data_IF_340261180053
#
_entry.id   IF_340261180053
#
_cell.length_a   1.000
_cell.length_b   1.000
_cell.length_c   1.000
_cell.angle_alpha   90.00
_cell.angle_beta   90.00
_cell.angle_gamma   90.00
#
_symmetry.space_group_name_H-M   'P 1'
#
loop_
_entity.id
_entity.type
_entity.pdbx_description
1 polymer ?
#
# COMPACT_ATOMS: atom_id res chain seq x y z
N UNK A 1 38.69 19.96 92.03
CA UNK A 1 39.20 19.56 90.45
C UNK A 1 37.90 21.21 89.75
N UNK A 2 39.08 22.08 89.85
CA UNK A 2 40.00 22.55 88.39
C UNK A 2 39.15 23.10 87.53
N UNK A 3 39.33 23.95 86.26
CA UNK A 3 39.15 24.31 85.57
C UNK A 3 38.97 24.53 84.02
N UNK A 4 38.33 25.56 82.99
CA UNK A 4 38.95 26.23 82.22
C UNK A 4 37.58 26.75 81.22
N UNK A 5 37.41 27.47 80.99
CA UNK A 5 38.37 28.62 79.84
C UNK A 5 37.69 28.34 78.86
N UNK A 6 37.25 29.85 77.96
CA UNK A 6 37.51 31.11 78.27
C UNK A 6 36.40 31.83 76.65
N UNK A 7 36.24 33.06 76.89
CA UNK A 7 36.15 33.96 76.32
C UNK A 7 35.47 34.30 74.68
N UNK A 8 35.10 35.47 74.11
CA UNK A 8 35.28 36.86 73.96
C UNK A 8 33.73 37.49 73.76
N UNK A 9 34.06 38.48 74.42
CA UNK A 9 32.82 40.06 74.16
C UNK A 9 33.46 40.76 73.58
N UNK A 10 32.84 41.15 72.17
CA UNK A 10 33.29 42.50 71.69
C UNK A 10 32.21 43.34 71.66
N UNK A 11 31.97 44.89 72.02
CA UNK A 11 30.83 45.62 71.69
C UNK A 11 31.28 46.57 70.52
N UNK A 12 30.33 47.16 69.10
CA UNK A 12 30.66 48.42 68.87
C UNK A 12 29.52 48.98 67.97
N UNK A 13 28.91 50.15 68.76
CA UNK A 13 28.24 50.98 68.41
C UNK A 13 27.32 50.99 66.79
N UNK A 14 26.43 52.01 65.83
CA UNK A 14 25.38 52.01 65.15
C UNK A 14 26.18 52.85 63.82
N UNK A 15 26.10 52.48 62.29
CA UNK A 15 26.82 53.16 61.54
C UNK A 15 25.54 53.51 60.88
N UNK A 16 25.00 54.53 60.76
CA UNK A 16 23.81 54.68 59.91
C UNK A 16 24.29 55.11 58.50
N UNK A 17 23.41 53.77 57.28
CA UNK A 17 23.98 53.84 56.13
C UNK A 17 22.50 54.12 55.48
N UNK A 18 21.51 55.08 55.14
CA UNK A 18 20.75 55.27 53.78
C UNK A 18 20.69 54.23 52.94
N UNK A 19 20.23 53.15 52.64
CA UNK A 19 20.33 52.86 51.32
C UNK A 19 19.15 52.86 51.03
N UNK A 20 18.70 54.00 49.72
CA UNK A 20 18.02 53.66 48.91
C UNK A 20 17.36 52.66 47.92
N UNK A 21 17.12 51.47 48.71
CA UNK A 21 16.86 50.22 47.48
C UNK A 21 15.73 50.55 47.11
N UNK A 22 15.94 50.70 45.83
CA UNK A 22 15.25 51.08 44.77
C UNK A 22 14.10 49.52 44.41
N UNK A 23 13.18 49.45 44.89
CA UNK A 23 12.47 48.23 44.07
C UNK A 23 12.12 48.22 43.19
N UNK A 24 12.71 47.56 42.36
CA UNK A 24 12.20 47.33 40.57
C UNK A 24 11.45 45.82 41.23
N UNK A 25 10.00 46.36 40.92
CA UNK A 25 8.89 45.40 41.01
C UNK A 25 9.29 44.28 39.67
N UNK A 26 10.12 43.70 39.59
CA UNK A 26 10.01 42.50 38.42
C UNK A 26 8.72 41.97 38.15
N UNK A 27 8.14 42.79 37.44
CA UNK A 27 6.54 42.26 36.70
C UNK A 27 7.44 40.84 36.34
N UNK A 28 7.02 39.86 36.99
CA UNK A 28 7.39 38.36 36.28
C UNK A 28 5.84 38.49 35.22
N UNK A 29 6.42 38.37 33.97
CA UNK A 29 5.83 38.48 32.96
C UNK A 29 5.33 36.94 32.75
N UNK A 30 3.97 36.65 32.48
CA UNK A 30 3.49 35.31 32.58
C UNK A 30 4.02 34.51 31.54
N UNK A 31 4.38 33.38 32.32
CA UNK A 31 4.89 32.62 31.49
C UNK A 31 4.30 31.92 30.52
N UNK A 32 4.86 32.74 28.68
CA UNK A 32 3.65 31.99 27.46
C UNK A 32 4.16 31.09 27.75
N UNK A 33 3.35 30.00 27.82
CA UNK A 33 3.25 28.84 27.09
C UNK A 33 3.04 28.90 25.86
N UNK A 34 4.57 28.22 25.03
CA UNK A 34 4.73 28.50 23.42
C UNK A 34 3.28 28.05 22.76
N UNK A 35 3.11 28.55 21.98
CA UNK A 35 1.74 28.42 21.23
C UNK A 35 2.53 26.48 20.35
N UNK A 36 1.52 25.32 20.71
CA UNK A 36 1.78 23.72 19.61
C UNK A 36 2.48 24.66 18.63
N UNK A 37 3.51 23.83 18.30
CA UNK A 37 3.96 23.63 17.19
C UNK A 37 2.97 23.38 16.19
N UNK A 38 2.66 23.78 14.63
CA UNK A 38 1.36 23.48 13.73
C UNK A 38 2.33 23.38 12.43
N UNK A 39 2.16 22.31 11.85
CA UNK A 39 2.60 21.36 10.81
C UNK A 39 2.83 22.90 9.08
N UNK A 40 3.51 23.82 8.69
CA UNK A 40 3.82 24.18 7.85
C UNK A 40 3.84 23.49 6.30
N UNK A 41 3.52 24.28 5.29
CA UNK A 41 4.02 23.67 4.05
C UNK A 41 5.04 24.35 3.59
N UNK A 42 6.00 23.62 2.84
CA UNK A 42 7.57 24.06 2.67
C UNK A 42 8.03 23.53 0.89
N UNK A 43 8.93 24.08 0.39
CA UNK A 43 8.75 24.23 -0.79
C UNK A 43 10.31 22.83 -1.12
N UNK A 44 10.62 22.09 -0.18
CA UNK A 44 11.09 20.98 -0.77
C UNK A 44 10.95 20.43 0.86
N UNK A 45 11.24 19.05 0.41
CA UNK A 45 10.37 17.64 1.36
C UNK A 45 11.82 17.48 2.89
N UNK A 46 11.15 18.38 3.96
CA UNK A 46 12.02 18.78 5.33
C UNK A 46 12.39 17.70 5.68
N UNK A 47 14.17 17.16 5.81
CA UNK A 47 13.99 15.75 7.05
C UNK A 47 14.84 16.29 8.41
N UNK A 48 13.91 16.65 9.33
CA UNK A 48 14.53 17.00 10.58
C UNK A 48 15.03 15.79 11.05
N UNK A 49 16.48 15.87 11.77
CA UNK A 49 16.73 15.08 12.96
C UNK A 49 16.15 14.96 14.35
N UNK A 50 15.79 13.94 14.59
CA UNK A 50 14.97 13.01 15.58
C UNK A 50 15.58 12.65 16.17
N UNK A 51 15.96 12.45 17.80
CA UNK A 51 15.94 11.38 18.64
C UNK A 51 15.09 10.33 19.34
N UNK A 52 13.44 11.02 18.60
CA UNK A 52 13.05 9.93 18.80
C UNK A 52 11.97 9.08 17.51
N UNK A 53 12.84 8.32 17.00
CA UNK A 53 11.95 7.04 16.31
C UNK A 53 10.65 7.21 15.95
N UNK A 54 10.19 7.55 14.33
CA UNK A 54 8.76 8.35 14.08
C UNK A 54 8.26 6.51 13.37
N UNK A 55 8.58 5.74 13.76
CA UNK A 55 8.30 4.36 12.91
C UNK A 55 6.77 3.75 12.76
N UNK A 56 5.92 4.94 13.31
CA UNK A 56 4.57 4.33 13.45
C UNK A 56 3.47 5.97 12.51
N UNK A 57 2.17 5.39 11.71
CA UNK A 57 2.20 6.65 11.28
C UNK A 57 1.12 7.46 12.46
N UNK A 58 0.86 6.91 13.38
CA UNK A 58 0.25 7.79 14.51
C UNK A 58 1.52 8.17 15.66
N UNK A 59 2.78 8.42 15.50
CA UNK A 59 3.92 8.99 16.17
C UNK A 59 3.66 10.65 15.94
N UNK A 60 3.89 11.37 17.21
CA UNK A 60 3.63 12.38 17.73
C UNK A 60 4.46 13.28 16.58
N UNK A 61 5.40 12.98 16.35
CA UNK A 61 5.92 13.74 15.32
C UNK A 61 5.83 14.35 13.98
N UNK A 62 4.51 13.47 13.31
CA UNK A 62 4.28 13.17 12.11
C UNK A 62 3.06 14.76 12.23
N UNK A 63 2.40 14.51 13.59
CA UNK A 63 1.35 16.25 13.80
C UNK A 63 1.46 16.90 13.57
N UNK A 64 3.14 17.61 14.06
CA UNK A 64 4.19 18.81 13.63
C UNK A 64 4.99 19.01 12.98
N UNK A 65 5.31 17.68 12.09
CA UNK A 65 6.18 18.02 11.11
C UNK A 65 5.69 19.07 9.83
N UNK A 66 6.63 20.06 9.29
CA UNK A 66 6.33 20.34 8.20
C UNK A 66 6.37 19.52 7.06
N UNK A 67 5.59 19.94 6.01
CA UNK A 67 4.76 18.63 4.61
C UNK A 67 5.33 19.56 3.68
N UNK A 68 6.09 18.91 2.73
CA UNK A 68 5.71 19.15 0.98
C UNK A 68 4.87 18.80 0.71
N UNK A 69 3.79 19.89 -0.30
CA UNK A 69 2.40 19.49 -0.96
C UNK A 69 3.21 19.35 -2.05
N UNK A 70 2.53 18.12 -2.90
CA UNK A 70 2.91 18.23 -4.24
C UNK A 70 1.63 18.30 -4.97
N UNK A 71 1.42 19.22 -5.54
CA UNK A 71 0.18 19.34 -6.88
C UNK A 71 0.53 18.60 -8.28
N UNK A 72 0.23 17.24 -8.32
CA UNK A 72 0.30 16.25 -9.07
C UNK A 72 0.01 16.94 -10.23
N UNK A 73 0.60 16.34 -11.29
CA UNK A 73 0.60 16.98 -13.26
C UNK A 73 0.79 15.39 -13.92
N UNK A 74 0.17 15.16 -15.20
CA UNK A 74 -0.46 13.87 -16.01
C UNK A 74 1.45 13.83 -16.20
N UNK A 75 1.83 12.46 -15.46
CA UNK A 75 3.45 12.62 -16.12
C UNK A 75 3.38 11.14 -17.43
N UNK A 76 2.50 10.29 -17.72
CA UNK A 76 2.27 9.16 -17.98
C UNK A 76 0.87 9.00 -18.74
N UNK A 77 0.41 8.99 -19.81
CA UNK A 77 -1.16 8.80 -19.90
C UNK A 77 -1.38 8.34 -21.15
N UNK A 78 -2.30 7.71 -21.54
CA UNK A 78 -2.26 6.72 -22.81
C UNK A 78 -2.04 5.75 -23.28
N UNK A 79 -1.47 4.64 -22.09
CA UNK A 79 -0.73 4.02 -22.16
C UNK A 79 -1.84 2.21 -22.00
N UNK A 80 -1.35 1.24 -22.95
CA UNK A 80 -2.26 0.03 -22.59
C UNK A 80 -1.28 -1.24 -22.78
N UNK A 81 -1.11 -1.72 -22.02
CA UNK A 81 -0.55 -3.21 -22.21
C UNK A 81 -0.37 -3.70 -23.62
N UNK A 82 0.96 -3.91 -23.41
CA UNK A 82 1.21 -4.47 -24.82
C UNK A 82 0.88 -5.97 -25.16
N UNK A 83 0.80 -6.72 -23.77
CA UNK A 83 0.98 -8.26 -23.59
C UNK A 83 -0.54 -8.57 -24.21
N UNK A 84 -0.40 -9.68 -24.65
CA UNK A 84 -2.02 -10.38 -25.06
C UNK A 84 -2.34 -11.07 -23.63
N UNK A 85 -3.55 -10.73 -23.32
CA UNK A 85 -4.60 -11.34 -22.10
C UNK A 85 -4.35 -10.50 -21.10
N UNK A 86 -3.66 -9.33 -20.99
CA UNK A 86 -3.61 -8.17 -19.93
C UNK A 86 -4.45 -7.07 -20.00
N UNK A 87 -5.61 -6.97 -19.48
CA UNK A 87 -6.51 -5.86 -19.96
C UNK A 87 -6.94 -5.24 -18.47
N UNK A 88 -7.77 -4.22 -18.92
CA UNK A 88 -8.65 -3.01 -17.96
C UNK A 88 -8.17 -2.18 -17.14
N UNK A 89 -7.17 -1.76 -17.48
CA UNK A 89 -6.13 -1.08 -16.98
C UNK A 89 -5.76 0.75 -17.38
N UNK A 90 -7.71 1.35 -16.86
CA UNK A 90 -7.76 2.25 -17.26
C UNK A 90 -7.95 3.01 -15.92
N UNK A 91 -7.68 3.24 -14.92
CA UNK A 91 -7.88 4.22 -13.78
C UNK A 91 -6.80 5.51 -13.89
N UNK A 92 -5.91 5.27 -14.71
CA UNK A 92 -5.26 6.71 -15.03
C UNK A 92 -5.05 7.18 -16.40
N UNK A 93 -5.31 6.36 -17.26
CA UNK A 93 -5.65 6.56 -18.83
C UNK A 93 -5.62 7.87 -19.29
N UNK A 94 -6.53 9.15 -18.78
CA UNK A 94 -6.26 10.23 -18.76
C UNK A 94 -5.86 11.17 -18.09
N UNK A 95 -4.69 10.59 -17.12
CA UNK A 95 -4.02 11.06 -16.21
C UNK A 95 -5.53 11.40 -14.59
N UNK A 96 -4.99 12.68 -14.57
CA UNK A 96 -5.77 13.62 -13.37
C UNK A 96 -7.12 13.11 -13.59
N UNK A 97 -7.67 13.17 -14.45
CA UNK A 97 -9.18 13.22 -15.21
C UNK A 97 -9.83 12.23 -14.64
N UNK A 98 -8.90 11.08 -14.75
CA UNK A 98 -9.47 9.12 -14.20
C UNK A 98 -9.10 9.45 -12.90
N UNK A 99 -7.83 9.53 -12.02
CA UNK A 99 -7.35 9.31 -10.93
C UNK A 99 -8.59 9.82 -9.83
N UNK A 100 -8.81 8.88 -9.20
CA UNK A 100 -9.47 9.55 -7.72
C UNK A 100 -10.88 10.03 -8.39
N UNK A 101 -11.42 9.35 -9.54
CA UNK A 101 -12.55 9.99 -10.07
C UNK A 101 -12.67 11.27 -10.41
N UNK A 102 -11.15 12.05 -10.57
CA UNK A 102 -11.23 13.81 -11.39
C UNK A 102 -10.96 14.14 -10.02
N UNK A 103 -10.80 13.33 -8.73
CA UNK A 103 -10.53 14.53 -7.47
C UNK A 103 -9.35 14.86 -7.06
N UNK A 104 -8.70 15.89 -6.67
CA UNK A 104 -7.78 15.87 -6.74
C UNK A 104 -6.82 14.87 -5.42
N UNK A 105 -5.92 14.33 -5.66
CA UNK A 105 -5.49 13.60 -5.01
C UNK A 105 -4.92 14.31 -3.73
N UNK A 106 -3.99 15.52 -3.96
CA UNK A 106 -3.46 16.48 -2.84
C UNK A 106 -2.39 15.67 -2.72
N UNK A 107 -1.11 15.34 -2.56
CA UNK A 107 -0.22 14.56 -2.39
C UNK A 107 0.74 15.35 -1.01
N UNK A 108 0.87 14.63 0.43
CA UNK A 108 1.30 15.75 1.27
C UNK A 108 2.76 14.24 1.66
N UNK A 109 3.96 14.73 1.79
CA UNK A 109 4.96 14.42 2.11
C UNK A 109 5.54 14.95 3.77
N UNK A 110 6.03 14.27 4.31
CA UNK A 110 6.94 14.68 5.81
C UNK A 110 7.95 13.58 5.74
N UNK A 111 9.08 14.23 6.19
CA UNK A 111 10.35 13.54 6.25
C UNK A 111 10.75 13.88 7.79
N UNK A 112 11.67 12.94 7.85
CA UNK A 112 12.34 12.59 9.59
C UNK A 112 13.71 11.75 9.25
N UNK A 113 14.66 11.83 10.24
CA UNK A 113 15.82 10.85 10.17
C UNK A 113 16.19 11.16 11.60
N UNK A 114 17.23 9.93 12.04
CA UNK A 114 17.82 9.40 12.62
C UNK A 114 19.42 9.11 12.33
N UNK A 115 20.36 9.08 13.46
CA UNK A 115 21.51 8.60 12.64
C UNK A 115 22.00 7.60 11.72
N UNK A 116 21.13 6.69 11.30
CA UNK A 116 20.89 5.84 10.72
C UNK A 116 20.02 5.53 10.15
N UNK A 117 18.76 6.02 9.77
CA UNK A 117 17.11 5.99 9.20
C UNK A 117 16.80 7.20 8.35
N UNK A 118 16.26 7.20 7.42
CA UNK A 118 15.28 8.31 6.34
C UNK A 118 14.17 7.39 6.97
N UNK A 119 12.86 8.34 7.33
CA UNK A 119 11.92 8.12 7.28
C UNK A 119 10.79 9.14 6.06
N UNK A 120 10.07 8.18 5.70
CA UNK A 120 9.21 9.26 4.50
C UNK A 120 7.77 8.98 4.88
N UNK A 121 7.26 10.16 5.48
CA UNK A 121 4.89 9.77 5.00
C UNK A 121 5.16 10.35 4.16
N UNK A 122 3.66 9.46 3.51
CA UNK A 122 3.16 9.64 2.12
C UNK A 122 2.19 10.23 2.76
N UNK A 123 0.78 11.09 2.41
CA UNK A 123 -0.59 10.72 2.10
C UNK A 123 -1.35 11.29 0.93
N UNK A 124 -2.19 10.84 0.23
CA UNK A 124 -3.31 11.09 -0.60
C UNK A 124 -4.15 10.63 -0.36
N UNK A 125 -4.98 11.25 -0.84
CA UNK A 125 -6.52 11.23 -1.51
C UNK A 125 -6.91 10.40 -2.55
N UNK A 126 -7.62 9.08 -2.18
CA UNK A 126 -7.79 8.30 -3.15
C UNK A 126 -8.83 7.60 -2.19
N UNK A 127 -10.57 7.52 -2.86
CA UNK A 127 -11.84 7.23 -2.66
C UNK A 127 -11.74 6.16 -2.61
N UNK A 128 -11.35 4.93 -3.65
CA UNK A 128 -11.30 3.98 -3.97
C UNK A 128 -10.07 3.09 -3.38
N UNK A 129 -10.20 1.67 -3.49
CA UNK A 129 -9.15 0.50 -3.11
C UNK A 129 -9.44 -0.34 -4.24
N UNK A 130 -7.90 -0.09 -5.14
CA UNK A 130 -7.83 -0.79 -6.00
C UNK A 130 -6.47 -2.03 -5.55
N UNK A 131 -6.88 -3.67 -5.04
CA UNK A 131 -6.14 -4.03 -4.27
C UNK A 131 -5.41 -5.03 -5.38
N UNK A 132 -5.55 -5.31 -6.48
CA UNK A 132 -5.59 -6.56 -7.06
C UNK A 132 -4.67 -6.60 -8.47
N UNK A 133 -2.85 -6.95 -8.90
CA UNK A 133 -2.31 -6.94 -9.79
C UNK A 133 -2.90 -7.83 -10.56
N UNK A 134 -3.10 -7.65 -11.76
CA UNK A 134 -2.79 -9.05 -12.94
C UNK A 134 -3.86 -10.08 -12.17
N UNK A 135 -5.09 -9.75 -11.43
CA UNK A 135 -6.01 -10.93 -10.87
C UNK A 135 -6.24 -11.71 -12.68
N UNK A 136 -6.39 -13.07 -12.06
CA UNK A 136 -6.99 -13.64 -13.17
C UNK A 136 -8.44 -14.03 -13.83
N UNK A 137 -9.16 -13.66 -14.42
CA UNK A 137 -10.66 -13.80 -15.22
C UNK A 137 -10.59 -14.66 -15.62
N UNK A 138 -11.59 -15.52 -16.01
CA UNK A 138 -12.28 -16.64 -16.91
C UNK A 138 -13.45 -15.74 -17.57
N UNK A 139 -13.51 -15.56 -19.12
CA UNK A 139 -14.15 -14.96 -19.53
C UNK A 139 -14.62 -13.26 -19.66
N UNK A 140 -13.80 -12.81 -18.81
CA UNK A 140 -13.27 -11.33 -18.07
C UNK A 140 -13.88 -10.27 -18.94
N UNK A 141 -14.16 -9.16 -18.08
CA UNK A 141 -14.89 -8.22 -18.77
C UNK A 141 -13.50 -8.09 -19.56
N UNK A 142 -13.90 -6.69 -21.01
CA UNK A 142 -13.38 -5.99 -21.91
C UNK A 142 -12.76 -5.10 -21.78
N UNK A 143 -12.16 -4.81 -22.68
CA UNK A 143 -11.31 -3.29 -21.84
C UNK A 143 -11.46 -2.14 -23.20
N UNK A 144 -12.39 -1.09 -22.67
CA UNK A 144 -12.67 -0.38 -23.81
C UNK A 144 -11.73 0.64 -24.65
N UNK A 145 -9.90 0.48 -23.99
CA UNK A 145 -8.86 0.91 -24.32
C UNK A 145 -8.19 -0.45 -25.22
N UNK A 146 -8.43 -1.28 -25.11
CA UNK A 146 -7.42 -2.32 -25.72
C UNK A 146 -8.68 -3.40 -26.80
N UNK A 147 -8.17 -3.52 -27.73
CA UNK A 147 -9.29 -4.84 -28.60
C UNK A 147 -8.57 -5.89 -28.37
N UNK A 148 -8.94 -6.56 -27.88
CA UNK A 148 -8.41 -8.30 -27.87
C UNK A 148 -9.29 -9.47 -27.49
N UNK A 149 -9.54 -10.64 -27.44
CA UNK A 149 -10.74 -12.12 -26.78
C UNK A 149 -10.57 -11.61 -25.63
N UNK A 150 -11.97 -11.66 -24.90
CA UNK A 150 -11.90 -12.10 -23.53
C UNK A 150 -12.27 -13.49 -22.91
N UNK A 151 -12.07 -14.31 -24.41
CA UNK A 151 -12.49 -15.92 -24.12
C UNK A 151 -11.32 -16.10 -23.43
N UNK A 152 -11.73 -17.33 -22.96
CA UNK A 152 -10.74 -18.10 -21.99
C UNK A 152 -9.89 -17.58 -20.68
N UNK A 153 -9.01 -17.11 -20.18
CA UNK A 153 -8.04 -16.71 -18.66
C UNK A 153 -7.91 -15.63 -19.62
N UNK A 154 -7.91 -13.93 -18.85
CA UNK A 154 -7.02 -12.69 -18.95
C UNK A 154 -7.02 -12.82 -17.83
N UNK A 155 -6.03 -11.31 -17.46
CA UNK A 155 -5.63 -11.14 -16.09
C UNK A 155 -5.69 -9.33 -16.61
N UNK A 156 -6.05 -8.88 -15.23
CA UNK A 156 -6.56 -7.63 -15.16
C UNK A 156 -5.67 -6.79 -13.40
N UNK A 157 -5.43 -5.20 -14.20
CA UNK A 157 -4.76 -4.63 -13.04
C UNK A 157 -5.49 -3.74 -12.75
N UNK A 158 -5.59 -3.91 -11.09
CA UNK A 158 -6.32 -2.52 -10.15
C UNK A 158 -5.57 -3.03 -9.11
N UNK A 159 -4.31 -2.19 -9.11
CA UNK A 159 -3.40 -1.82 -7.76
C UNK A 159 -3.00 0.04 -7.59
N UNK A 160 -3.13 0.42 -6.51
CA UNK A 160 -3.05 1.37 -6.17
C UNK A 160 -1.30 1.72 -5.77
N UNK A 161 -0.56 2.76 -5.95
CA UNK A 161 0.78 2.44 -5.90
C UNK A 161 1.01 3.86 -5.47
N UNK A 162 2.04 4.24 -5.09
CA UNK A 162 3.27 5.39 -4.66
C UNK A 162 4.23 4.68 -4.86
N UNK A 163 5.63 5.79 -5.62
CA UNK A 163 6.60 5.57 -5.63
C UNK A 163 7.37 6.47 -5.56
N UNK A 164 8.51 6.56 -4.79
CA UNK A 164 9.81 7.80 -4.65
C UNK A 164 10.95 7.11 -5.07
N UNK A 165 11.45 8.10 -6.50
CA UNK A 165 12.73 8.06 -7.56
C UNK A 165 13.77 8.57 -6.97
N UNK A 166 14.73 8.69 -6.23
CA UNK A 166 16.01 9.51 -5.91
C UNK A 166 16.91 9.32 -6.62
N UNK A 167 17.48 10.18 -7.51
CA UNK A 167 18.77 10.67 -8.35
C UNK A 167 19.79 9.95 -7.52
N UNK A 168 20.81 8.97 -8.00
CA UNK A 168 21.98 8.60 -7.80
C UNK A 168 22.92 9.14 -8.92
N UNK A 169 22.82 9.94 -9.51
CA UNK A 169 23.53 9.99 -10.80
C UNK A 169 23.88 8.96 -12.20
N UNK A 170 24.49 9.82 -13.12
CA UNK A 170 24.75 8.97 -14.48
C UNK A 170 24.26 8.35 -14.90
N UNK A 171 22.67 8.82 -14.64
CA UNK A 171 21.29 8.35 -15.42
C UNK A 171 20.08 7.59 -14.25
N UNK A 172 21.06 6.42 -13.47
CA UNK A 172 20.38 5.98 -12.23
C UNK A 172 19.56 6.34 -11.13
N UNK A 173 18.76 5.78 -10.71
CA UNK A 173 17.68 5.91 -9.76
C UNK A 173 17.50 4.78 -9.22
N UNK A 174 17.44 4.95 -7.77
CA UNK A 174 16.97 4.37 -6.90
C UNK A 174 15.73 4.52 -6.40
N UNK A 175 14.49 3.69 -6.81
CA UNK A 175 13.17 3.09 -6.23
C UNK A 175 12.52 2.58 -6.13
N UNK A 176 11.60 3.57 -4.87
CA UNK A 176 10.75 2.78 -3.58
C UNK A 176 9.90 2.65 -4.06
N UNK A 177 8.89 2.08 -4.69
CA UNK A 177 7.57 1.70 -5.17
C UNK A 177 6.38 0.53 -4.02
N UNK A 178 5.97 1.81 -3.20
CA UNK A 178 4.86 0.75 -2.47
C UNK A 178 3.72 0.50 -3.19
N UNK A 179 3.16 -1.12 -3.63
CA UNK A 179 2.28 -1.24 -4.04
C UNK A 179 1.21 -1.73 -2.95
N UNK A 180 -0.35 -1.69 -3.21
CA UNK A 180 -1.44 -2.21 -2.00
C UNK A 180 -1.26 -3.70 -2.69
N UNK A 181 -1.69 -4.03 -3.76
CA UNK A 181 -0.98 -5.27 -3.99
C UNK A 181 -0.34 -6.45 -3.72
N UNK A 182 1.09 -5.84 -3.84
CA UNK A 182 2.34 -6.80 -4.09
C UNK A 182 3.37 -6.67 -3.34
N UNK A 183 2.99 -5.51 -2.00
CA UNK A 183 4.12 -4.59 -1.26
C UNK A 183 3.54 -4.41 0.03
N UNK A 184 2.47 -3.78 0.32
CA UNK A 184 1.62 -3.63 1.55
C UNK A 184 1.62 -4.89 2.37
N UNK A 185 1.06 -5.91 1.68
CA UNK A 185 0.84 -7.44 2.69
C UNK A 185 1.82 -8.00 3.34
N UNK A 186 3.21 -7.40 2.37
CA UNK A 186 4.64 -7.76 3.79
C UNK A 186 5.44 -6.70 4.74
N UNK A 187 4.64 -6.06 4.60
CA UNK A 187 4.97 -4.29 4.82
C UNK A 187 6.82 -4.25 4.32
N UNK A 188 7.12 -4.22 3.49
CA UNK A 188 7.99 -3.74 2.41
C UNK A 188 7.78 -3.09 1.26
N UNK A 189 8.11 -2.01 0.91
CA UNK A 189 8.15 -0.92 -0.62
C UNK A 189 8.88 -2.29 -1.52
N UNK A 190 8.18 -2.22 -2.69
CA UNK A 190 9.19 -2.85 -4.02
C UNK A 190 10.33 -2.24 -4.29
N UNK A 191 11.69 -2.36 -4.03
CA UNK A 191 12.96 -1.82 -4.03
C UNK A 191 13.42 -2.13 -5.58
N UNK A 192 13.41 -1.30 -5.84
CA UNK A 192 14.01 -1.10 -7.15
C UNK A 192 15.22 -0.14 -7.91
N UNK A 193 15.31 -0.61 -9.04
CA UNK A 193 17.09 0.32 -9.45
C UNK A 193 16.62 0.79 -11.10
N UNK A 194 16.55 1.66 -11.37
CA UNK A 194 16.08 2.67 -12.89
C UNK A 194 17.57 3.00 -13.11
N UNK A 195 18.16 1.86 -14.20
CA UNK A 195 19.35 2.38 -14.86
C UNK A 195 19.53 3.21 -16.58
N UNK A 196 18.06 3.86 -16.74
CA UNK A 196 17.61 4.50 -17.90
C UNK A 196 16.76 3.69 -19.04
N UNK A 197 16.31 2.57 -18.78
CA UNK A 197 15.78 1.84 -19.14
C UNK A 197 14.12 1.50 -18.58
N UNK A 198 13.78 2.33 -17.36
CA UNK A 198 13.11 1.63 -16.44
C UNK A 198 13.08 1.04 -14.96
N UNK A 199 12.53 1.00 -14.46
CA UNK A 199 12.87 0.44 -13.04
C UNK A 199 12.59 -1.06 -13.37
N UNK A 200 13.62 -1.74 -12.50
CA UNK A 200 13.68 -3.43 -12.27
C UNK A 200 14.31 -3.53 -10.91
N UNK A 201 14.09 -4.87 -10.37
CA UNK A 201 13.84 -5.34 -9.45
C UNK A 201 15.46 -4.95 -8.76
N UNK A 202 15.85 -4.96 -7.88
CA UNK A 202 16.71 -4.91 -7.27
C UNK A 202 17.61 -6.65 -7.25
N UNK A 203 18.50 -6.81 -6.59
CA UNK A 203 19.15 -7.98 -6.03
C UNK A 203 18.23 -8.16 -4.76
N UNK A 204 18.37 -10.04 -4.87
CA UNK A 204 17.60 -10.56 -4.45
C UNK A 204 16.32 -11.35 -4.56
N UNK A 205 15.57 -11.86 -3.95
CA UNK A 205 14.51 -11.99 -3.94
C UNK A 205 13.15 -11.11 -3.76
N UNK A 206 12.35 -11.03 -4.74
CA UNK A 206 11.13 -10.10 -4.98
C UNK A 206 10.13 -10.37 -4.05
N UNK A 207 9.01 -9.69 -3.56
CA UNK A 207 7.83 -9.49 -2.60
C UNK A 207 6.53 -10.50 -2.91
N UNK A 208 6.94 -10.42 -4.63
CA UNK A 208 5.98 -11.55 -5.25
C UNK A 208 6.53 -12.55 -6.10
N UNK A 209 5.33 -13.09 -6.82
CA UNK A 209 5.69 -14.04 -8.06
C UNK A 209 4.60 -14.15 -8.83
N UNK A 210 4.59 -13.94 -10.13
CA UNK A 210 3.42 -14.21 -10.58
C UNK A 210 3.02 -15.49 -10.86
N UNK A 211 1.05 -15.81 -10.07
CA UNK A 211 1.16 -17.16 -10.01
C UNK A 211 0.51 -17.64 -11.67
N UNK A 212 1.14 -18.16 -12.21
CA UNK A 212 1.04 -18.70 -13.68
C UNK A 212 0.83 -20.50 -14.06
N UNK A 213 0.14 -20.80 -14.31
CA UNK A 213 0.19 -22.19 -14.58
C UNK A 213 1.17 -22.57 -16.04
N UNK A 214 1.28 -21.78 -16.89
CA UNK A 214 2.01 -21.63 -17.89
C UNK A 214 3.24 -20.76 -17.87
N UNK A 215 3.53 -19.71 -19.31
CA UNK A 215 4.28 -19.31 -19.84
C UNK A 215 3.31 -17.85 -20.45
N UNK A 216 2.22 -18.10 -20.75
CA UNK A 216 1.61 -16.41 -21.06
C UNK A 216 0.94 -16.36 -20.06
N UNK A 217 0.34 -15.16 -20.58
CA UNK A 217 -0.41 -14.53 -20.28
C UNK A 217 -2.40 -14.76 -20.39
N UNK A 218 -2.06 -15.79 -20.52
CA UNK A 218 -3.47 -16.72 -20.96
C UNK A 218 -3.67 -18.07 -20.30
N UNK A 219 -2.59 -18.54 -19.48
CA UNK A 219 -2.35 -19.79 -19.04
C UNK A 219 -3.04 -20.31 -17.75
N UNK A 220 -3.82 -19.13 -17.09
CA UNK A 220 -4.20 -19.13 -15.75
C UNK A 220 -3.81 -19.39 -14.53
N UNK A 221 -4.77 -19.35 -13.75
CA UNK A 221 -3.52 -19.65 -12.32
C UNK A 221 -3.07 -20.44 -12.08
N UNK A 222 -1.98 -20.82 -11.70
CA UNK A 222 -1.47 -22.10 -10.84
C UNK A 222 -2.29 -22.70 -9.77
N UNK A 223 -1.93 -21.55 -8.64
CA UNK A 223 -2.32 -21.75 -7.44
C UNK A 223 -3.37 -20.99 -7.29
N UNK A 224 -4.60 -21.84 -6.11
CA UNK A 224 -5.25 -20.79 -4.93
C UNK A 224 -4.88 -21.13 -3.39
N UNK A 225 -6.18 -20.08 -2.86
CA UNK A 225 -5.80 -20.23 -1.66
C UNK A 225 -6.37 -21.78 -1.29
N UNK A 226 -5.51 -21.73 -0.25
CA UNK A 226 -5.34 -23.78 0.60
C UNK A 226 -6.50 -23.51 1.51
N UNK A 227 -7.02 -22.48 2.06
CA UNK A 227 -8.10 -22.43 3.22
C UNK A 227 -7.74 -22.39 4.54
N UNK A 228 -6.41 -22.49 4.67
CA UNK A 228 -5.44 -21.52 5.83
C UNK A 228 -5.33 -20.40 5.81
N UNK A 229 -5.83 -19.18 7.41
CA UNK A 229 -5.81 -18.46 7.50
C UNK A 229 -4.39 -17.85 7.32
N UNK A 230 -4.38 -17.01 6.19
CA UNK A 230 -3.10 -16.30 5.97
C UNK A 230 -2.11 -14.95 7.08
N UNK A 231 -1.61 -15.61 7.83
CA UNK A 231 -1.32 -14.57 9.02
C UNK A 231 0.30 -14.17 8.70
N UNK A 232 0.70 -12.65 9.08
CA UNK A 232 2.11 -12.33 9.22
C UNK A 232 2.13 -11.50 10.05
N UNK A 233 3.61 -11.26 10.44
CA UNK A 233 4.00 -9.96 11.60
C UNK A 233 4.31 -9.07 10.64
N UNK A 234 4.28 -7.93 10.48
CA UNK A 234 4.71 -6.99 9.66
C UNK A 234 5.84 -5.84 10.79
N UNK A 235 7.27 -5.70 10.42
CA UNK A 235 7.67 -4.51 11.15
C UNK A 235 7.80 -3.13 9.99
N UNK A 236 7.30 -2.64 11.09
CA UNK A 236 6.95 -2.36 12.63
C UNK A 236 5.37 -2.40 12.53
N UNK A 237 5.04 -2.64 11.66
CA UNK A 237 3.27 -2.67 11.96
C UNK A 237 2.79 -3.90 12.54
N UNK A 238 3.65 -4.73 13.15
CA UNK A 238 2.75 -5.95 13.94
C UNK A 238 2.01 -7.08 13.39
N UNK A 239 1.25 -7.68 13.76
CA UNK A 239 -0.08 -8.94 13.60
C UNK A 239 -0.47 -8.24 12.27
N UNK A 240 -0.73 -9.13 11.19
CA UNK A 240 -2.13 -8.62 10.25
C UNK A 240 -2.03 -10.12 9.82
N UNK A 241 -3.81 -10.29 9.28
CA UNK A 241 -4.27 -11.32 8.52
C UNK A 241 -4.73 -10.66 7.30
N UNK A 242 -4.06 -11.35 6.53
CA UNK A 242 -4.37 -10.94 4.56
C UNK A 242 -5.78 -11.68 4.18
N UNK A 243 -7.00 -10.99 3.83
CA UNK A 243 -8.10 -11.13 2.86
C UNK A 243 -7.90 -11.92 1.84
N UNK A 244 -7.77 -13.66 1.56
CA UNK A 244 -7.38 -14.54 0.72
C UNK A 244 -8.26 -14.05 -0.48
N UNK A 245 -9.37 -12.89 -0.70
CA UNK A 245 -9.96 -12.85 -1.57
C UNK A 245 -9.12 -11.99 -2.71
N UNK A 246 -8.00 -11.31 -2.22
CA UNK A 246 -6.68 -10.39 -3.08
C UNK A 246 -5.51 -11.24 -2.57
N UNK A 247 -5.32 -11.27 -1.66
CA UNK A 247 -3.97 -11.90 -1.02
C UNK A 247 -3.37 -13.82 -1.36
N UNK A 248 -2.56 -13.95 -1.58
CA UNK A 248 -1.92 -15.52 -1.66
C UNK A 248 -0.86 -15.64 -1.10
N UNK A 249 -0.61 -15.86 0.05
CA UNK A 249 0.21 -16.46 0.99
C UNK A 249 0.35 -17.62 0.48
N UNK A 250 -0.68 -18.53 1.90
CA UNK A 250 -1.15 -20.28 1.92
C UNK A 250 -1.58 -20.22 0.61
N UNK A 251 -0.43 -21.71 -0.09
CA UNK A 251 -0.72 -21.73 -1.57
C UNK A 251 -1.06 -23.25 -1.47
N UNK A 252 -1.86 -23.73 -2.62
CA UNK A 252 -2.46 -24.94 -3.22
C UNK A 252 -2.73 -25.15 -4.62
N UNK A 253 -2.18 -26.31 -5.01
CA UNK A 253 -2.73 -26.38 -7.05
C UNK A 253 -4.23 -26.14 -7.28
N UNK A 254 -3.94 -24.87 -8.31
CA UNK A 254 -5.74 -24.62 -8.67
C UNK A 254 -6.21 -26.00 -9.17
N UNK A 255 -7.26 -26.19 -8.69
CA UNK A 255 -8.17 -27.19 -9.29
C UNK A 255 -9.50 -27.12 -10.19
N UNK A 256 -9.78 -27.90 -10.76
CA UNK A 256 -11.36 -27.51 -11.95
C UNK A 256 -10.84 -27.24 -13.21
N UNK A 257 -11.33 -27.43 -14.24
CA UNK A 257 -11.85 -27.39 -15.26
C UNK A 257 -12.91 -25.88 -15.69
N UNK A 258 -12.17 -24.35 -15.41
CA UNK A 258 -12.99 -23.41 -16.13
C UNK A 258 -13.87 -23.47 -17.17
N UNK A 259 -13.44 -24.22 -18.12
CA UNK A 259 -14.20 -24.32 -19.06
C UNK A 259 -15.27 -25.19 -19.68
N UNK A 260 -15.31 -26.45 -18.63
CA UNK A 260 -16.49 -27.52 -18.44
C UNK A 260 -17.36 -26.77 -17.31
N UNK A 261 -16.74 -25.61 -16.47
CA UNK A 261 -17.32 -25.32 -15.18
C UNK A 261 -18.50 -24.07 -16.08
N UNK A 262 -17.70 -23.43 -16.91
CA UNK A 262 -18.17 -22.30 -17.82
C UNK A 262 -19.37 -22.79 -18.48
N UNK A 263 -19.36 -24.65 -19.02
CA UNK A 263 -20.97 -24.95 -19.81
C UNK A 263 -21.31 -25.36 -18.40
N UNK A 264 -21.32 -25.40 -17.33
CA UNK A 264 -22.13 -26.02 -16.69
C UNK A 264 -22.78 -24.80 -15.89
N UNK A 265 -22.25 -23.74 -15.90
CA UNK A 265 -22.83 -22.39 -15.06
C UNK A 265 -23.69 -21.82 -16.66
N UNK A 266 -23.22 -21.61 -18.16
CA UNK A 266 -23.88 -21.23 -18.85
C UNK A 266 -25.84 -21.89 -18.93
N UNK A 267 -25.80 -23.66 -18.12
CA UNK A 267 -26.85 -24.64 -18.78
C UNK A 267 -27.78 -24.17 -17.31
N UNK A 268 -27.07 -24.28 -15.95
CA UNK A 268 -28.15 -23.95 -14.69
C UNK A 268 -28.05 -22.63 -14.33
N UNK A 269 -27.16 -21.59 -13.80
CA UNK A 269 -26.92 -20.95 -13.08
C UNK A 269 -27.13 -19.58 -14.09
N UNK A 270 -26.98 -19.31 -15.64
CA UNK A 270 -27.31 -17.88 -16.01
C UNK A 270 -28.39 -17.21 -15.71
N UNK A 271 -29.68 -18.00 -15.67
CA UNK A 271 -31.34 -17.81 -15.75
C UNK A 271 -31.42 -17.17 -14.22
N UNK A 272 -30.85 -16.51 -13.39
CA UNK A 272 -30.60 -16.26 -12.29
C UNK A 272 -29.85 -15.50 -12.04
N UNK A 273 -27.97 -15.56 -12.31
CA UNK A 273 -27.21 -14.83 -11.76
C UNK A 273 -26.30 -14.47 -13.60
N UNK A 274 -27.26 -14.26 -14.72
CA UNK A 274 -26.69 -13.61 -15.77
C UNK A 274 -25.72 -14.06 -16.73
N UNK A 275 -25.25 -13.76 -17.50
CA UNK A 275 -24.07 -14.53 -18.51
C UNK A 275 -23.11 -14.28 -17.65
N UNK A 276 -22.18 -12.77 -17.61
CA UNK A 276 -21.24 -12.75 -16.86
C UNK A 276 -21.07 -12.25 -14.97
N UNK A 277 -22.30 -13.09 -14.03
CA UNK A 277 -22.63 -13.14 -12.92
C UNK A 277 -22.51 -11.77 -12.79
N UNK A 278 -23.30 -10.85 -13.35
CA UNK A 278 -23.77 -9.39 -13.16
C UNK A 278 -24.76 -9.56 -12.03
N UNK A 279 -25.22 -10.86 -12.05
CA UNK A 279 -26.82 -10.73 -11.16
C UNK A 279 -27.60 -9.97 -12.33
N UNK A 280 -27.96 -9.95 -13.57
CA UNK A 280 -28.81 -9.64 -14.71
C UNK A 280 -29.21 -11.00 -15.02
N UNK A 281 -30.14 -11.68 -14.30
CA UNK A 281 -30.67 -13.00 -14.42
C UNK A 281 -31.60 -12.88 -15.29
N UNK A 282 -32.64 -13.75 -15.83
CA UNK A 282 -34.00 -13.55 -16.84
C UNK A 282 -35.23 -13.92 -15.68
N UNK A 283 -34.46 -14.91 -14.59
CA UNK A 283 -35.45 -15.40 -13.44
C UNK A 283 -35.21 -15.09 -11.91
N UNK A 284 -36.03 -14.09 -11.27
CA UNK A 284 -35.86 -13.50 -9.90
C UNK A 284 -34.45 -12.42 -10.13
N UNK A 285 -34.83 -11.41 -10.83
CA UNK A 285 -33.24 -10.20 -10.91
C UNK A 285 -33.11 -10.06 -9.42
N UNK A 286 -32.75 -10.64 -8.28
CA UNK A 286 -32.59 -10.07 -7.47
C UNK A 286 -31.57 -9.46 -6.71
N UNK A 287 -30.26 -8.84 -7.91
CA UNK A 287 -29.64 -8.09 -7.94
C UNK A 287 -27.78 -9.53 -7.30
N UNK A 288 -28.22 -10.58 -7.48
CA UNK A 288 -27.07 -11.73 -6.73
C UNK A 288 -25.80 -11.42 -7.80
N UNK A 289 -25.14 -10.92 -7.63
CA UNK A 289 -23.89 -10.70 -8.49
C UNK A 289 -22.92 -11.75 -8.11
N UNK A 290 -22.23 -13.05 -8.75
CA UNK A 290 -21.06 -13.72 -8.61
C UNK A 290 -19.97 -12.99 -9.01
N UNK A 291 -19.70 -11.79 -10.10
CA UNK A 291 -18.29 -10.99 -10.28
C UNK A 291 -18.04 -9.92 -9.22
N UNK A 292 -18.27 -10.21 -8.37
CA UNK A 292 -17.94 -9.26 -6.85
C UNK A 292 -16.41 -9.65 -6.58
N UNK A 293 -15.08 -8.81 -6.67
CA UNK A 293 -13.88 -9.04 -6.58
C UNK A 293 -14.16 -10.11 -5.53
N UNK A 294 -13.06 -10.53 -5.24
CA UNK A 294 -12.48 -11.53 -4.20
C UNK A 294 -13.49 -12.66 -3.58
N UNK A 295 -15.23 -12.24 -3.70
CA UNK A 295 -16.22 -13.18 -3.35
C UNK A 295 -15.84 -14.98 -2.87
N UNK A 296 -15.41 -15.31 -4.39
CA UNK A 296 -15.62 -16.78 -4.32
C UNK A 296 -14.25 -17.19 -3.73
N UNK A 297 -12.85 -16.18 -3.84
CA UNK A 297 -11.89 -16.34 -3.28
C UNK A 297 -11.50 -16.34 -1.79
N UNK A 298 -12.77 -15.46 -1.27
CA UNK A 298 -12.92 -16.00 0.68
C UNK A 298 -13.23 -17.22 1.07
N UNK A 299 -13.63 -18.08 -0.05
CA UNK A 299 -14.60 -19.05 0.78
C UNK A 299 -13.07 -20.39 0.33
N UNK A 300 -13.26 -21.37 1.23
CA UNK A 300 -12.38 -22.71 0.85
C UNK A 300 -13.10 -23.54 0.21
N UNK A 301 -12.53 -24.53 -0.70
CA UNK A 301 -13.30 -25.17 -1.81
C UNK A 301 -14.41 -26.19 -0.46
N UNK A 302 -13.69 -26.63 0.55
CA UNK A 302 -15.13 -27.22 1.46
C UNK A 302 -16.16 -26.44 1.78
N UNK A 303 -15.54 -24.80 2.06
CA UNK A 303 -17.06 -23.61 2.28
C UNK A 303 -17.97 -24.34 1.13
N UNK A 304 -17.49 -24.20 0.04
CA UNK A 304 -18.15 -23.95 -1.24
C UNK A 304 -18.73 -25.30 -1.62
N UNK A 305 -18.45 -26.30 -1.45
CA UNK A 305 -19.21 -28.33 -1.41
C UNK A 305 -20.38 -27.88 -0.23
N UNK A 306 -19.65 -27.22 0.94
CA UNK A 306 -21.23 -27.18 1.79
C UNK A 306 -21.87 -26.19 1.68
N UNK A 307 -21.91 -25.00 0.91
CA UNK A 307 -22.68 -24.33 0.19
C UNK A 307 -23.67 -24.57 -0.62
N UNK A 308 -22.93 -25.70 -1.30
CA UNK A 308 -23.80 -26.02 -3.00
C UNK A 308 -24.98 -26.82 -2.47
N UNK A 309 -25.04 -28.09 -1.65
CA UNK A 309 -26.36 -28.67 -1.74
C UNK A 309 -27.06 -28.00 -0.58
N UNK A 310 -26.82 -26.66 0.45
CA UNK A 310 -27.71 -26.34 0.80
C UNK A 310 -28.94 -25.22 0.75
N UNK A 311 -30.22 -25.78 0.59
CA UNK A 311 -31.33 -25.24 0.11
C UNK A 311 -31.73 -24.41 1.06
N UNK A 312 -31.21 -24.64 2.09
CA UNK A 312 -31.49 -23.11 2.91
C UNK A 312 -30.81 -22.18 3.25
N UNK A 313 -29.62 -22.24 2.27
CA UNK A 313 -28.28 -21.22 2.36
C UNK A 313 -28.48 -20.86 0.82
N UNK A 314 -28.79 -20.97 -0.72
CA UNK A 314 -29.33 -20.51 -1.90
C UNK A 314 -30.10 -21.46 -2.33
N UNK A 315 -31.49 -20.99 -2.96
CA UNK A 315 -32.61 -21.49 -3.64
C UNK A 315 -32.61 -22.31 -4.32
N UNK A 316 -30.96 -21.71 -5.13
CA UNK A 316 -30.84 -23.06 -6.26
C UNK A 316 -30.04 -24.22 -5.74
N UNK A 317 -29.83 -24.38 -4.90
CA UNK A 317 -29.36 -25.57 -4.36
C UNK A 317 -29.31 -26.70 -5.48
N UNK A 318 -30.54 -27.16 -6.00
CA UNK A 318 -30.91 -28.28 -6.59
C UNK A 318 -29.90 -28.09 -7.87
N UNK A 319 -29.62 -27.14 -8.56
CA UNK A 319 -28.84 -26.68 -9.90
C UNK A 319 -27.40 -26.68 -9.73
N UNK A 320 -26.61 -27.11 -8.47
CA UNK A 320 -25.41 -27.33 -8.43
C UNK A 320 -25.21 -28.71 -8.68
N UNK A 321 -23.95 -29.71 -10.02
CA UNK A 321 -23.75 -30.65 -10.01
C UNK A 321 -23.51 -31.74 -8.66
N UNK A 322 -23.80 -33.18 -8.55
CA UNK A 322 -23.88 -33.93 -8.01
C UNK A 322 -22.49 -34.61 -8.00
N UNK A 323 -21.72 -34.72 -8.93
CA UNK A 323 -20.45 -34.98 -9.83
C UNK A 323 -19.82 -33.85 -8.88
N UNK A 324 -18.45 -34.73 -8.34
CA UNK A 324 -17.64 -34.13 -7.44
C UNK A 324 -16.84 -33.17 -8.54
N UNK A 325 -16.34 -33.72 -9.72
CA UNK A 325 -15.55 -33.27 -10.15
C UNK A 325 -16.11 -32.13 -11.15
N UNK A 326 -17.86 -32.26 -12.02
CA UNK A 326 -18.55 -31.30 -12.28
C UNK A 326 -18.59 -29.98 -10.87
N UNK A 327 -18.58 -29.99 -9.96
CA UNK A 327 -18.72 -29.29 -9.11
C UNK A 327 -17.27 -28.19 -8.95
N UNK A 328 -16.55 -28.84 -8.81
CA UNK A 328 -14.93 -28.25 -9.43
C UNK A 328 -14.66 -27.62 -10.27
N UNK A 329 -15.12 -28.00 -11.28
CA UNK A 329 -15.20 -27.23 -12.51
C UNK A 329 -15.70 -26.47 -12.60
N UNK A 330 -17.11 -26.44 -11.99
CA UNK A 330 -18.33 -25.04 -11.94
C UNK A 330 -17.63 -23.77 -10.66
N UNK A 331 -16.78 -24.15 -9.54
CA UNK A 331 -15.92 -23.39 -8.62
C UNK A 331 -14.66 -23.14 -9.45
N UNK A 332 -14.01 -23.75 -10.52
CA UNK A 332 -13.34 -23.26 -11.03
C UNK A 332 -13.56 -22.14 -11.68
N UNK A 333 -14.64 -21.89 -12.60
CA UNK A 333 -15.49 -21.08 -13.77
C UNK A 333 -15.84 -19.84 -12.32
N UNK A 334 -16.71 -19.67 -11.31
CA UNK A 334 -17.00 -18.92 -10.03
C UNK A 334 -15.54 -18.32 -9.85
N UNK A 335 -14.83 -18.98 -9.41
CA UNK A 335 -13.61 -18.54 -9.35
C UNK A 335 -13.03 -17.17 -10.09
N UNK A 336 -13.07 -17.81 -11.34
CA UNK A 336 -13.28 -16.91 -12.41
C UNK A 336 -13.72 -15.97 -12.41
N UNK A 337 -14.80 -15.03 -12.23
CA UNK A 337 -15.96 -14.09 -11.63
C UNK A 337 -15.48 -13.39 -11.27
N UNK A 338 -14.69 -13.88 -9.68
CA UNK A 338 -14.29 -12.97 -8.92
C UNK A 338 -13.19 -12.56 -8.61
N UNK A 339 -12.02 -13.11 -9.99
CA UNK A 339 -10.66 -12.97 -9.56
C UNK A 339 -9.81 -13.96 -8.67
N UNK A 340 -8.59 -14.43 -9.50
CA UNK A 340 -7.63 -15.46 -8.60
C UNK A 340 -7.01 -14.45 -8.48
N UNK A 341 -6.01 -14.16 -7.42
CA UNK A 341 -4.89 -13.23 -7.51
C UNK A 341 -3.84 -13.54 -8.19
N UNK A 342 -3.24 -12.73 -8.74
CA UNK A 342 -2.06 -12.89 -10.19
C UNK A 342 -1.47 -13.18 -9.59
N UNK A 343 -0.85 -13.03 -8.55
CA UNK A 343 0.18 -13.27 -7.58
C UNK A 343 0.17 -13.97 -6.36
N UNK A 344 1.49 -14.50 -6.25
CA UNK A 344 1.82 -14.92 -5.21
C UNK A 344 2.58 -14.20 -4.05
N UNK A 345 2.98 -14.10 -2.55
CA UNK A 345 3.68 -13.26 -1.69
C UNK A 345 4.74 -14.21 -1.58
N UNK A 346 6.32 -13.67 -1.56
CA UNK A 346 7.63 -14.27 -0.99
C UNK A 346 8.09 -13.19 -0.50
N UNK A 347 8.21 -13.41 1.16
CA UNK A 347 9.26 -12.34 1.52
C UNK A 347 10.48 -11.90 0.58
N UNK A 348 11.18 -11.07 0.59
CA UNK A 348 12.19 -10.75 -0.01
C UNK A 348 13.03 -10.63 0.86
N UNK A 349 14.51 -10.59 0.64
CA UNK A 349 15.24 -10.85 0.60
C UNK A 349 16.75 -9.72 -0.34
N UNK A 350 18.02 -9.98 0.53
CA UNK A 350 18.87 -8.60 -0.31
C UNK A 350 18.35 -7.41 -0.14
N UNK A 351 19.22 -6.82 -1.29
CA UNK A 351 18.66 -5.06 -1.29
C UNK A 351 17.22 -5.34 -1.31
N UNK A 352 16.20 -6.10 -1.97
CA UNK A 352 14.89 -5.62 -2.44
C UNK A 352 14.18 -5.96 -0.86
N UNK A 353 14.70 -5.51 0.53
CA UNK A 353 14.38 -6.20 1.53
C UNK A 353 14.62 -4.81 2.28
N UNK A 354 15.57 -3.91 2.32
CA UNK A 354 15.82 -2.72 2.66
C UNK A 354 14.92 -1.41 3.15
N UNK A 355 13.72 -1.35 2.11
CA UNK A 355 12.69 -0.47 2.38
C UNK A 355 11.13 -0.92 2.91
N UNK A 356 11.13 -0.59 4.27
CA UNK A 356 10.13 -1.37 4.86
C UNK A 356 8.83 -0.37 4.79
N UNK A 357 7.97 -0.82 4.83
CA UNK A 357 6.44 0.03 4.75
C UNK A 357 5.34 -0.37 5.87
N UNK A 358 4.43 0.75 6.61
CA UNK A 358 3.90 0.84 6.95
C UNK A 358 2.94 1.57 6.41
N UNK A 359 1.23 0.94 6.25
CA UNK A 359 0.35 1.76 5.86
C UNK A 359 -1.25 1.77 6.85
N UNK A 360 -1.96 2.65 6.27
CA UNK A 360 -3.21 2.72 7.15
C UNK A 360 -4.44 1.55 6.65
N UNK A 361 -3.81 0.96 5.52
CA UNK A 361 -5.07 0.09 5.19
C UNK A 361 -5.12 -1.41 6.18
N UNK A 362 -6.33 -1.89 6.26
CA UNK A 362 -6.90 -3.04 7.16
C UNK A 362 -6.64 -4.16 6.08
N UNK A 363 -5.62 -4.93 6.17
CA UNK A 363 -5.33 -6.07 4.96
C UNK A 363 -6.60 -7.54 5.10
N UNK A 364 -7.38 -7.47 6.62
CA UNK A 364 -8.09 -8.46 7.25
C UNK A 364 -9.63 -8.73 6.07
N UNK A 365 -9.50 -7.68 5.19
CA UNK A 365 -10.96 -7.33 4.52
C UNK A 365 -11.02 -6.31 3.99
N UNK A 366 -10.99 -5.72 3.10
CA UNK A 366 -10.77 -4.82 2.13
C UNK A 366 -11.78 -4.39 1.59
N UNK A 367 -13.21 -3.64 2.11
CA UNK A 367 -13.86 -3.50 1.31
C UNK A 367 -13.99 -2.03 0.27
N UNK A 368 -14.42 -2.06 -1.13
CA UNK A 368 -13.83 -1.13 -2.26
C UNK A 368 -13.84 -0.12 -1.96
N UNK A 369 -13.98 0.99 -0.91
CA UNK A 369 -14.20 1.94 -0.33
C UNK A 369 -12.80 2.25 0.41
N UNK A 370 -12.06 3.69 0.25
CA UNK A 370 -11.27 3.74 1.20
C UNK A 370 -11.71 5.46 1.32
N UNK A 371 -12.35 5.73 2.55
CA UNK A 371 -12.88 6.74 3.51
C UNK A 371 -11.50 7.65 3.45
N UNK A 372 -10.38 7.52 4.41
CA UNK A 372 -9.59 7.81 5.03
C UNK A 372 -8.71 8.13 3.75
N UNK A 373 -8.15 8.28 2.59
CA UNK A 373 -7.21 8.10 1.85
C UNK A 373 -6.29 7.35 2.23
N UNK A 374 -5.11 7.44 1.41
CA UNK A 374 -3.94 6.50 2.19
C UNK A 374 -3.08 7.48 2.60
N UNK A 375 -2.19 6.72 3.57
CA UNK A 375 -1.10 7.35 4.51
C UNK A 375 0.05 6.20 4.44
N UNK A 376 1.10 6.15 4.35
CA UNK A 376 2.04 5.32 3.69
C UNK A 376 3.51 5.85 4.49
N UNK A 377 4.26 5.07 5.30
CA UNK A 377 5.29 5.74 5.76
C UNK A 377 6.64 4.27 5.26
N UNK A 378 7.48 4.83 4.54
CA UNK A 378 8.72 4.59 3.70
C UNK A 378 9.63 4.59 4.92
N UNK A 379 10.72 3.70 5.43
CA UNK A 379 11.39 3.60 6.27
C UNK A 379 12.74 2.49 5.42
N UNK A 380 14.24 3.37 5.26
CA UNK A 380 15.39 3.10 5.18
C UNK A 380 16.53 3.44 5.85
N UNK A 381 17.42 2.33 5.63
CA UNK A 381 18.67 2.67 6.43
C UNK A 381 19.00 4.33 5.32
N UNK A 382 20.03 5.21 6.30
CA UNK A 382 20.90 6.02 5.27
C UNK A 382 21.70 5.80 4.38
N UNK A 383 22.23 4.45 4.84
CA UNK A 383 23.24 3.88 3.75
C UNK A 383 23.38 2.22 4.27
N UNK A 384 22.83 1.72 3.01
CA UNK A 384 22.06 0.11 3.04
C UNK A 384 23.81 -0.42 2.65
N UNK A 385 24.58 0.32 2.58
CA UNK A 385 26.00 -0.76 1.76
C UNK A 385 25.56 -1.28 0.34
N UNK A 386 24.44 -1.16 -0.32
CA UNK A 386 24.47 -1.99 -1.37
C UNK A 386 24.57 -0.81 -2.46
N UNK A 387 25.05 -1.23 -3.70
CA UNK A 387 25.73 -0.55 -5.13
C UNK A 387 24.15 0.11 -5.89
N UNK A 388 23.36 -0.38 -6.20
CA UNK A 388 21.83 0.04 -6.00
C UNK A 388 21.32 0.84 -5.99
N UNK A 389 21.55 1.26 -4.45
CA UNK A 389 21.12 2.14 -3.69
C UNK A 389 21.36 3.07 -3.73
N UNK A 390 20.93 4.61 -2.91
CA UNK A 390 21.57 6.00 -2.93
C UNK A 390 22.04 5.51 -1.23
N UNK A 391 23.15 6.14 -1.51
CA UNK A 391 23.48 6.15 0.31
C UNK A 391 22.93 7.55 0.22
N UNK A 392 22.57 7.87 1.73
CA UNK A 392 21.80 9.64 1.95
C UNK A 392 22.93 9.59 3.15
N UNK A 393 23.57 11.01 2.99
CA UNK A 393 24.44 11.81 3.68
C UNK A 393 23.79 12.89 4.48
N UNK A 394 23.67 13.17 5.67
CA UNK A 394 23.02 14.33 6.04
C UNK A 394 23.83 15.37 5.88
N UNK A 395 25.14 15.02 5.35
CA UNK A 395 26.06 16.34 5.65
C UNK A 395 25.99 17.01 3.76
N UNK A 396 25.65 16.10 2.79
CA UNK A 396 25.21 16.40 1.49
C UNK A 396 23.89 17.60 1.07
N UNK A 397 23.16 17.69 2.24
CA UNK A 397 22.20 18.43 2.56
C UNK A 397 21.22 18.14 2.02
N UNK A 398 21.22 18.18 0.00
CA UNK A 398 19.98 18.07 -0.88
C UNK A 398 20.22 16.87 -1.27
N UNK A 399 19.06 16.38 -1.94
CA UNK A 399 18.52 15.01 -2.57
C UNK A 399 17.65 15.17 -3.37
N UNK A 400 17.99 14.59 -5.09
CA UNK A 400 16.32 15.05 -6.20
C UNK A 400 15.91 14.04 -6.11
N UNK A 401 14.57 13.98 -6.52
CA UNK A 401 14.03 12.80 -6.32
C UNK A 401 12.51 12.77 -7.15
N UNK A 402 11.66 11.92 -7.46
CA UNK A 402 10.78 11.85 -8.20
C UNK A 402 9.29 11.57 -7.48
N UNK A 403 8.63 11.92 -7.45
CA UNK A 403 7.29 11.16 -7.21
C UNK A 403 6.14 10.83 -8.25
N UNK A 404 5.05 9.64 -8.11
CA UNK A 404 4.62 9.75 -8.74
C UNK A 404 3.38 8.51 -7.77
N UNK A 405 2.07 8.52 -8.44
CA UNK A 405 0.88 7.77 -8.37
C UNK A 405 0.43 7.20 -9.21
N UNK A 406 -0.12 5.36 -8.78
CA UNK A 406 -0.67 5.15 -10.06
C UNK A 406 -2.12 4.54 -9.27
N UNK A 407 -3.55 4.55 -9.86
CA UNK A 407 -4.41 4.94 -9.88
C UNK A 407 -5.07 3.04 -11.00
N UNK A 408 -5.25 2.08 -10.33
CA UNK A 408 -5.59 0.61 -10.82
C UNK A 408 -4.40 0.28 -12.07
N UNK A 409 -3.35 1.01 -12.30
CA UNK A 409 -2.56 0.31 -13.53
C UNK A 409 -1.16 0.92 -12.84
N UNK A 410 -0.20 0.34 -13.82
CA UNK A 410 1.42 0.56 -13.11
C UNK A 410 2.10 0.98 -14.37
N UNK A 411 0.90 1.67 -15.74
CA UNK A 411 1.54 2.28 -16.82
C UNK A 411 1.34 3.79 -17.01
N UNK A 412 0.03 4.06 -16.75
CA UNK A 412 -0.39 5.54 -16.60
C UNK A 412 -0.05 6.25 -15.09
N UNK A 413 0.73 7.71 -15.18
CA UNK A 413 1.00 7.73 -14.04
C UNK A 413 0.67 9.19 -13.42
N UNK A 414 0.39 9.93 -12.50
CA UNK A 414 0.32 11.78 -12.26
C UNK A 414 1.34 11.32 -11.30
N UNK A 415 2.22 12.74 -10.75
CA UNK A 415 3.31 13.34 -10.06
C UNK A 415 3.79 14.25 -10.26
N UNK A 416 4.61 14.49 -9.44
CA UNK A 416 6.07 15.23 -10.20
C UNK A 416 7.06 15.15 -9.93
N UNK A 417 8.19 15.80 -11.05
CA UNK A 417 9.43 15.46 -11.10
C UNK A 417 10.35 16.66 -10.75
N UNK A 418 11.92 16.16 -10.33
CA UNK A 418 12.67 17.26 -9.84
C UNK A 418 12.40 17.66 -8.22
N UNK A 419 11.12 17.32 -7.53
CA UNK A 419 11.32 17.52 -6.44
C UNK A 419 13.33 17.12 -5.33
N UNK A 420 13.02 17.99 -3.97
CA UNK A 420 14.13 18.11 -3.55
C UNK A 420 13.91 17.65 -1.67
N UNK A 421 14.80 16.71 -1.62
CA UNK A 421 14.83 16.60 0.00
C UNK A 421 15.83 17.06 0.59
N UNK A 422 15.66 17.72 1.82
CA UNK A 422 16.61 18.67 2.26
C UNK A 422 16.77 17.87 3.47
N UNK A 423 18.22 17.80 4.28
CA UNK A 423 18.13 17.30 5.37
C UNK A 423 18.23 18.65 6.31
N UNK A 424 17.96 18.48 7.36
CA UNK A 424 17.63 19.81 8.77
C UNK A 424 18.16 19.07 10.05
N UNK A 425 19.89 19.47 10.58
CA UNK A 425 20.42 19.32 11.49
C UNK A 425 19.40 19.55 12.56
#
# INVERSE_FOLDING_TARGET
>A
MSPVNQKLINRLLPLGFVFLIGCTYFENEPIRIPAPEVPNPTTTLEANLVSVIPNKLNANYWKTADYLEVSSQNLITSQVPTEDGLFNVSGTFNGKADFNKGKNPTIQLRAAYTSDSLYIHISWKDTTFSVSNSNWLFNGPTDPKKSGSTTGWTSQRSDDLVALSFNMGGGKRDVWNWSLALSEPLGFAIDMVDNGSGPVADTGNKTYVRNIAGTDNRSGPKYDWDGVQQELTRKPAGFTILDPGYYLLNKKLFTGDPINGDAIYQAECIACHGVTGDGNGTINPSFVALNVPGQFNRLTRQALDAFAPNGGQHEGSTHYPTSETDRQDLFARLRGFSGIPGYYLENPSGSSSDVRAVSNVQLAKIDGFNSKGYSVLLVRALNTSNADDIAFDPAKMIYEFHIYLGDNDHLNRIGLLNQQLTFKP
#
